data_IF_698068945797
#
_entry.id   IF_698068945797
#
_cell.length_a   1.000
_cell.length_b   1.000
_cell.length_c   1.000
_cell.angle_alpha   90.00
_cell.angle_beta   90.00
_cell.angle_gamma   90.00
#
_symmetry.space_group_name_H-M   'P 1'
#
loop_
_entity.id
_entity.type
_entity.pdbx_description
1 polymer ?
#
# COMPACT_ATOMS: atom_id res chain seq x y z
N UNK A 1 0.95 -7.12 -10.95
CA UNK A 1 -0.52 -6.96 -11.37
C UNK A 1 -0.97 -8.60 -10.78
N UNK A 2 -2.66 -8.54 -10.37
CA UNK A 2 -3.05 -10.32 -9.87
C UNK A 2 -4.06 -10.75 -11.26
N UNK A 3 -3.59 -11.46 -11.95
CA UNK A 3 -4.17 -12.49 -12.60
C UNK A 3 -5.04 -13.60 -12.32
N UNK A 4 -5.79 -14.49 -12.79
CA UNK A 4 -6.37 -15.45 -12.56
C UNK A 4 -7.49 -16.00 -12.99
N UNK A 5 -7.64 -17.53 -13.14
CA UNK A 5 -8.72 -18.02 -13.32
C UNK A 5 -9.90 -18.04 -12.87
N UNK A 6 -10.47 -17.39 -11.62
CA UNK A 6 -11.20 -16.78 -11.47
C UNK A 6 -11.27 -15.39 -10.37
N UNK A 7 -12.03 -14.79 -9.89
CA UNK A 7 -12.03 -13.24 -9.91
C UNK A 7 -11.22 -13.51 -8.15
N UNK A 8 -11.61 -14.67 -7.60
CA UNK A 8 -11.38 -15.41 -5.98
C UNK A 8 -9.41 -15.35 -6.45
N UNK A 9 -8.93 -15.79 -6.96
CA UNK A 9 -7.82 -16.25 -7.65
C UNK A 9 -6.82 -15.36 -8.09
N UNK A 10 -7.27 -13.97 -8.40
CA UNK A 10 -7.04 -12.88 -9.09
C UNK A 10 -5.90 -12.11 -7.82
N UNK A 11 -7.14 -11.97 -7.16
CA UNK A 11 -7.09 -11.38 -5.87
C UNK A 11 -6.00 -11.72 -4.42
N UNK A 12 -6.36 -13.67 -4.82
CA UNK A 12 -5.34 -13.76 -3.71
C UNK A 12 -3.27 -13.98 -4.25
N UNK A 13 -3.75 -13.90 -6.19
CA UNK A 13 -2.45 -13.88 -6.55
C UNK A 13 -2.10 -12.19 -6.55
N UNK A 14 -2.94 -11.00 -6.32
CA UNK A 14 -2.10 -9.69 -5.82
C UNK A 14 -1.73 -9.81 -4.78
N UNK A 15 -2.66 -10.41 -3.94
CA UNK A 15 -2.26 -10.22 -2.07
C UNK A 15 -1.01 -11.26 -1.98
N UNK A 16 -0.43 -11.78 -2.57
CA UNK A 16 0.86 -12.81 -2.68
C UNK A 16 1.66 -11.87 -2.97
N UNK A 17 1.69 -11.23 -3.93
CA UNK A 17 2.82 -10.04 -4.49
C UNK A 17 2.69 -9.16 -3.23
N UNK A 18 1.73 -8.74 -2.62
CA UNK A 18 1.91 -7.83 -1.78
C UNK A 18 2.51 -8.47 -0.49
N UNK A 19 2.27 -10.07 0.08
CA UNK A 19 2.81 -10.73 0.65
C UNK A 19 4.42 -10.91 0.42
N UNK A 20 5.27 -10.72 -0.59
CA UNK A 20 6.43 -10.90 -0.69
C UNK A 20 7.20 -9.95 -0.53
N UNK A 21 6.35 -8.50 -0.63
CA UNK A 21 6.64 -7.48 -0.80
C UNK A 21 7.03 -6.74 0.57
N UNK A 22 6.14 -7.00 1.32
CA UNK A 22 5.75 -6.79 3.02
C UNK A 22 6.62 -7.90 3.94
N UNK A 23 6.78 -8.69 3.36
CA UNK A 23 7.83 -10.13 3.70
C UNK A 23 9.62 -9.37 4.14
N UNK A 24 9.69 -8.51 3.05
CA UNK A 24 11.04 -7.76 3.30
C UNK A 24 11.13 -7.14 4.50
N UNK A 25 10.12 -6.34 5.35
CA UNK A 25 10.32 -5.51 6.49
C UNK A 25 9.26 -6.37 7.86
N UNK A 26 8.35 -7.28 7.70
CA UNK A 26 7.55 -7.24 8.45
C UNK A 26 7.35 -8.72 8.58
N UNK A 27 6.90 -9.41 9.45
CA UNK A 27 6.28 -11.10 9.45
C UNK A 27 4.82 -10.98 9.14
N UNK A 28 4.03 -10.03 9.41
CA UNK A 28 2.99 -9.52 9.05
C UNK A 28 2.15 -9.95 8.01
N UNK A 29 0.84 -10.10 7.73
CA UNK A 29 0.07 -10.46 6.84
C UNK A 29 -0.87 -9.57 6.00
N UNK A 30 -0.86 -9.64 4.86
CA UNK A 30 -2.16 -9.10 4.25
C UNK A 30 -3.33 -9.50 4.78
N UNK A 31 -4.50 -8.47 4.72
CA UNK A 31 -5.73 -8.98 5.08
C UNK A 31 -6.85 -8.44 3.79
N UNK A 32 -7.77 -9.40 3.69
CA UNK A 32 -8.54 -9.24 2.38
C UNK A 32 -9.40 -9.13 3.28
N UNK A 33 -10.42 -7.86 2.59
CA UNK A 33 -11.71 -7.99 3.35
C UNK A 33 -12.49 -6.96 1.33
N UNK A 34 -14.03 -7.80 1.31
CA UNK A 34 -15.00 -6.89 0.70
C UNK A 34 -16.04 -7.57 1.26
N UNK A 35 -17.32 -6.53 1.01
CA UNK A 35 -18.48 -6.78 1.48
C UNK A 35 -19.39 -7.39 0.63
N UNK A 36 -18.92 -7.79 -0.80
CA UNK A 36 -19.53 -7.96 -2.16
C UNK A 36 -18.82 -9.49 -2.08
N UNK A 37 -17.98 -9.67 -1.76
CA UNK A 37 -17.57 -11.05 -2.07
C UNK A 37 -16.46 -10.61 -3.53
N UNK A 38 -16.13 -11.90 -4.05
CA UNK A 38 -15.12 -12.22 -4.92
C UNK A 38 -16.16 -12.57 -6.36
N UNK A 39 -16.86 -11.18 -6.93
CA UNK A 39 -17.36 -10.90 -8.21
C UNK A 39 -17.12 -10.11 -8.94
N UNK A 40 -17.48 -9.78 -10.72
CA UNK A 40 -16.94 -8.95 -11.49
C UNK A 40 -17.33 -7.27 -10.56
N UNK A 41 -16.15 -6.42 -10.04
CA UNK A 41 -16.41 -4.97 -10.17
C UNK A 41 -16.60 -4.82 -9.01
N UNK A 42 -16.31 -5.98 -7.81
CA UNK A 42 -16.34 -5.43 -6.42
C UNK A 42 -14.98 -5.53 -5.84
N UNK A 43 -15.15 -4.62 -5.12
CA UNK A 43 -14.04 -3.63 -4.44
C UNK A 43 -13.59 -4.53 -3.26
N UNK A 44 -12.38 -4.45 -3.00
CA UNK A 44 -11.76 -5.10 -2.00
C UNK A 44 -10.11 -4.24 -1.59
N UNK A 45 -10.50 -4.54 0.23
CA UNK A 45 -9.39 -3.44 1.07
C UNK A 45 -8.45 -4.88 0.93
N UNK A 46 -7.41 -4.27 0.97
CA UNK A 46 -5.67 -5.44 1.32
C UNK A 46 -5.38 -4.51 2.35
N UNK A 47 -4.96 -5.12 3.46
CA UNK A 47 -4.56 -3.94 4.50
C UNK A 47 -3.64 -4.53 5.21
N UNK A 48 -2.83 -3.86 6.04
CA UNK A 48 -1.30 -4.89 6.86
C UNK A 48 -1.56 -5.31 7.86
N UNK A 49 -1.75 -6.35 8.24
CA UNK A 49 -2.18 -6.46 9.75
C UNK A 49 -3.34 -6.67 10.15
N UNK A 50 -4.21 -6.87 11.37
CA UNK A 50 -4.63 -6.84 12.25
C UNK A 50 -5.19 -5.56 12.31
N UNK A 51 -3.88 -5.06 12.58
CA UNK A 51 -4.01 -3.72 13.42
C UNK A 51 -3.71 -2.75 12.36
N UNK A 52 -4.05 -1.38 12.93
CA UNK A 52 -3.84 -0.29 11.97
C UNK A 52 -2.37 0.25 11.36
N UNK A 53 -1.53 0.07 11.88
CA UNK A 53 0.57 -0.04 11.54
C UNK A 53 1.26 -1.01 12.66
N UNK A 54 1.78 -1.24 11.89
CA UNK A 54 2.82 -2.18 12.46
C UNK A 54 4.58 -1.47 12.47
N UNK A 55 5.08 -1.27 14.06
CA UNK A 55 6.71 -1.04 13.63
C UNK A 55 7.67 -1.70 13.22
N UNK A 56 8.08 -1.11 12.80
CA UNK A 56 9.01 -1.67 11.84
C UNK A 56 10.42 -1.94 12.55
N UNK A 57 11.19 -3.40 11.95
CA UNK A 57 12.33 -3.50 13.30
C UNK A 57 13.44 -2.80 12.53
N UNK A 58 14.70 -2.01 13.62
CA UNK A 58 15.81 -1.11 12.93
C UNK A 58 15.42 0.27 13.48
N UNK A 59 14.27 0.74 12.98
CA UNK A 59 13.79 2.02 13.12
C UNK A 59 12.91 2.60 14.14
N UNK A 60 12.58 3.99 14.63
CA UNK A 60 11.60 4.45 15.29
C UNK A 60 10.57 5.07 14.49
N UNK A 61 9.95 3.81 13.72
CA UNK A 61 8.75 4.02 12.56
C UNK A 61 8.10 3.28 12.45
N UNK A 62 6.58 3.43 11.98
CA UNK A 62 5.59 1.92 11.95
C UNK A 62 4.98 2.55 10.68
N UNK A 63 4.49 1.36 9.74
CA UNK A 63 4.03 1.25 8.29
C UNK A 63 2.10 1.21 8.47
N UNK A 64 2.01 1.81 7.34
CA UNK A 64 0.37 1.43 7.46
C UNK A 64 0.05 1.17 5.97
N UNK A 65 -0.34 0.37 5.61
CA UNK A 65 -1.08 -0.11 4.01
C UNK A 65 -2.28 -0.38 4.02
N UNK A 66 -2.95 0.71 3.33
CA UNK A 66 -4.30 0.30 2.50
C UNK A 66 -4.56 0.19 1.42
N UNK A 67 -4.34 -1.17 0.32
CA UNK A 67 -4.65 -0.63 -1.16
C UNK A 67 -6.10 -1.24 -1.53
N UNK A 68 -6.86 -0.57 -2.17
CA UNK A 68 -8.02 -0.90 -2.72
C UNK A 68 -8.02 -1.09 -3.99
N UNK A 69 -9.03 -2.62 -4.74
CA UNK A 69 -8.79 -3.18 -5.64
C UNK A 69 -10.11 -3.51 -6.11
N UNK A 70 -9.96 -3.40 -7.84
CA UNK A 70 -11.15 -4.05 -8.50
C UNK A 70 -11.09 -4.69 -9.36
N UNK A 71 -11.62 -6.49 -9.78
CA UNK A 71 -11.83 -7.24 -10.30
C UNK A 71 -12.59 -7.03 -11.49
N UNK A 72 -11.96 -7.11 -12.49
CA UNK A 72 -12.37 -7.07 -14.22
C UNK A 72 -12.17 -8.45 -14.82
N UNK A 73 -13.03 -8.59 -15.78
CA UNK A 73 -12.98 -9.63 -16.70
C UNK A 73 -12.37 -9.28 -18.51
N UNK A 74 -11.45 -9.45 -18.12
CA UNK A 74 -10.47 -9.32 -19.81
C UNK A 74 -11.01 -10.72 -20.67
N UNK A 75 -12.00 -10.06 -21.62
CA UNK A 75 -12.47 -11.39 -22.76
C UNK A 75 -11.59 -11.71 -23.23
N UNK A 76 -11.29 -13.55 -23.66
CA UNK A 76 -10.33 -13.71 -24.75
C UNK A 76 -8.99 -14.33 -24.61
N UNK A 77 -8.80 -14.27 -23.15
CA UNK A 77 -7.58 -14.49 -22.26
C UNK A 77 -7.75 -15.62 -21.19
N UNK A 78 -7.01 -16.81 -21.54
CA UNK A 78 -6.87 -17.65 -20.28
C UNK A 78 -7.04 -17.78 -19.06
N UNK A 79 -6.48 -16.54 -18.76
CA UNK A 79 -6.84 -16.43 -17.19
C UNK A 79 -7.39 -14.49 -16.95
N UNK A 80 -8.87 -14.50 -17.55
CA UNK A 80 -9.77 -13.27 -17.80
C UNK A 80 -9.91 -12.57 -16.38
N UNK A 81 -9.39 -12.78 -15.75
CA UNK A 81 -9.64 -12.32 -14.26
C UNK A 81 -8.55 -11.05 -13.85
N UNK A 82 -8.54 -10.07 -14.02
CA UNK A 82 -7.53 -9.20 -13.63
C UNK A 82 -8.00 -8.11 -12.44
N UNK A 83 -7.02 -7.81 -11.62
CA UNK A 83 -7.31 -7.07 -10.29
C UNK A 83 -6.31 -5.43 -10.83
N UNK A 84 -7.21 -4.46 -10.53
CA UNK A 84 -6.56 -3.61 -11.18
C UNK A 84 -6.77 -2.38 -9.57
N UNK A 85 -5.77 -1.42 -9.60
CA UNK A 85 -5.85 -0.43 -8.35
C UNK A 85 -6.45 0.15 -8.57
N UNK A 86 -7.83 0.66 -7.50
CA UNK A 86 -8.35 1.74 -7.42
C UNK A 86 -8.12 3.30 -6.80
N UNK A 87 -7.80 2.49 -5.12
CA UNK A 87 -6.55 3.58 -4.56
C UNK A 87 -5.46 2.83 -3.38
N UNK A 88 -4.81 3.63 -2.82
CA UNK A 88 -3.97 3.33 -1.97
C UNK A 88 -3.59 4.48 -0.83
N UNK A 89 -3.25 3.74 0.31
CA UNK A 89 -3.01 4.96 1.90
C UNK A 89 -1.97 4.44 2.09
N UNK A 90 -0.44 4.91 1.55
CA UNK A 90 0.32 4.11 2.54
C UNK A 90 1.35 5.17 3.20
N UNK A 91 1.70 4.87 4.23
CA UNK A 91 2.36 5.74 5.50
C UNK A 91 3.62 4.63 6.51
N UNK A 92 4.26 6.03 6.62
CA UNK A 92 5.07 5.79 7.83
C UNK A 92 4.88 7.01 9.04
N UNK A 93 5.31 6.32 10.17
CA UNK A 93 4.53 7.08 11.14
C UNK A 93 5.26 7.10 12.44
N UNK A 94 4.89 7.64 13.30
CA UNK A 94 5.49 7.68 15.17
C UNK A 94 5.15 6.26 15.25
N UNK A 95 5.94 5.55 16.15
CA UNK A 95 5.17 4.93 16.84
C UNK A 95 4.39 5.23 17.87
N UNK A 96 2.96 4.42 17.33
CA UNK A 96 1.67 4.78 18.59
C UNK A 96 1.72 6.21 17.93
N UNK A 97 2.03 7.03 17.24
CA UNK A 97 2.07 8.51 17.08
C UNK A 97 1.35 8.93 15.95
N UNK A 98 1.72 10.39 15.74
CA UNK A 98 1.57 11.01 14.13
C UNK A 98 1.95 10.40 13.21
N UNK A 99 1.33 10.67 11.74
CA UNK A 99 2.02 10.47 10.19
C UNK A 99 3.38 10.87 10.26
N UNK A 100 4.13 10.83 9.38
CA UNK A 100 5.56 11.11 9.50
C UNK A 100 5.32 11.35 7.81
N UNK A 101 5.23 10.76 7.07
CA UNK A 101 4.94 10.95 5.32
C UNK A 101 3.80 9.55 5.05
N UNK A 102 3.02 9.97 3.90
CA UNK A 102 2.12 9.39 3.36
C UNK A 102 1.69 9.86 1.94
N UNK A 103 1.28 8.76 1.40
CA UNK A 103 1.43 8.89 -0.33
C UNK A 103 0.03 8.03 -0.24
N UNK A 104 -0.98 8.90 -0.92
CA UNK A 104 -2.68 9.02 -1.03
C UNK A 104 -2.89 8.84 -2.74
N UNK A 105 -3.24 7.73 -2.94
CA UNK A 105 -4.41 8.33 -3.84
C UNK A 105 -5.73 7.79 -4.24
N UNK A 106 -7.13 8.53 -4.22
CA UNK A 106 -8.18 7.66 -3.92
C UNK A 106 -9.63 8.32 -4.69
N UNK A 107 -9.41 8.42 -5.79
CA UNK A 107 -10.01 9.41 -6.29
C UNK A 107 -11.45 8.81 -6.67
N UNK A 108 -12.62 9.32 -6.28
CA UNK A 108 -14.23 9.15 -6.56
C UNK A 108 -14.93 9.16 -4.93
N UNK A 109 -13.74 9.10 -3.98
CA UNK A 109 -13.98 8.76 -2.39
C UNK A 109 -14.65 10.11 -1.99
N UNK A 110 -14.80 10.50 -0.29
CA UNK A 110 -14.71 11.25 0.71
C UNK A 110 -14.00 13.07 0.42
N UNK A 111 -13.05 12.61 -1.11
CA UNK A 111 -12.15 13.89 -1.07
C UNK A 111 -12.33 14.51 -2.91
N UNK A 112 -12.23 15.61 -2.87
CA UNK A 112 -12.66 16.74 -4.25
C UNK A 112 -10.75 16.23 -4.80
N UNK A 113 -9.85 15.57 -4.06
CA UNK A 113 -8.39 15.46 -4.59
C UNK A 113 -8.53 14.15 -5.60
N UNK A 114 -8.29 13.93 -6.73
CA UNK A 114 -8.36 12.60 -7.66
C UNK A 114 -6.65 12.02 -7.88
N UNK A 115 -5.85 13.28 -8.28
CA UNK A 115 -4.64 12.73 -8.16
C UNK A 115 -3.62 12.20 -7.07
N UNK A 116 -2.64 11.82 -7.15
CA UNK A 116 -1.86 10.91 -6.56
C UNK A 116 -0.97 11.95 -5.93
N UNK A 117 -0.85 12.11 -4.39
CA UNK A 117 -0.24 13.05 -3.45
C UNK A 117 0.82 12.47 -2.14
N UNK A 118 1.30 13.25 -1.83
CA UNK A 118 2.08 13.26 -0.39
C UNK A 118 1.34 14.27 1.01
N UNK A 119 1.47 13.74 1.73
CA UNK A 119 1.47 14.42 3.09
C UNK A 119 2.41 14.86 3.71
N UNK A 120 2.55 15.44 4.54
CA UNK A 120 3.62 15.85 5.69
C UNK A 120 3.16 15.75 6.80
N UNK A 121 2.61 14.07 7.69
CA UNK A 121 1.91 14.67 8.50
C UNK A 121 2.64 15.44 9.72
N UNK A 122 2.35 15.46 11.21
CA UNK A 122 2.84 16.21 12.02
C UNK A 122 3.96 15.40 12.95
N UNK A 123 4.71 14.14 12.46
CA UNK A 123 5.50 13.59 12.51
C UNK A 123 6.68 13.66 11.82
N UNK A 124 6.50 14.61 10.89
CA UNK A 124 7.47 14.89 9.59
C UNK A 124 8.53 16.14 10.13
N UNK A 125 7.84 16.57 11.96
CA UNK A 125 8.86 17.70 12.36
C UNK A 125 8.53 19.26 11.60
N UNK A 126 8.02 19.32 10.58
CA UNK A 126 7.99 20.18 9.30
C UNK A 126 7.08 21.59 9.96
N UNK A 127 7.74 22.48 10.72
CA UNK A 127 7.20 23.31 11.14
C UNK A 127 6.62 24.61 10.27
N UNK A 128 5.39 23.82 9.02
CA UNK A 128 4.67 24.67 8.48
C UNK A 128 3.17 23.90 8.23
N UNK A 129 2.43 24.72 9.19
CA UNK A 129 0.84 24.13 8.96
C UNK A 129 0.49 23.66 8.07
N UNK A 130 0.96 24.48 6.43
CA UNK A 130 -0.01 24.76 5.22
C UNK A 130 0.44 23.62 4.65
N UNK A 131 2.04 22.96 5.08
CA UNK A 131 2.39 21.75 4.27
C UNK A 131 1.53 20.42 4.78
N UNK A 132 1.25 20.64 5.91
CA UNK A 132 0.70 19.51 6.88
C UNK A 132 -0.79 19.08 6.34
N UNK A 133 -1.59 20.17 5.64
CA UNK A 133 -2.78 20.12 5.05
C UNK A 133 -2.20 20.08 3.31
N UNK A 134 -1.57 20.28 2.98
CA UNK A 134 -1.37 20.50 1.74
C UNK A 134 -1.44 18.79 1.24
N UNK A 135 -2.01 18.27 -0.07
CA UNK A 135 -1.61 17.37 -0.99
C UNK A 135 -0.77 17.74 -2.15
N UNK A 136 0.38 17.40 -1.43
CA UNK A 136 1.64 17.67 -2.44
C UNK A 136 1.43 17.04 -3.66
N UNK A 137 0.98 17.05 -4.63
CA UNK A 137 1.11 16.05 -6.06
C UNK A 137 2.20 15.25 -6.04
N UNK A 138 1.70 14.03 -7.00
CA UNK A 138 3.08 13.14 -7.27
C UNK A 138 2.70 12.01 -8.51
N UNK A 139 3.67 11.08 -8.85
CA UNK A 139 2.91 10.34 -9.78
C UNK A 139 2.07 9.06 -8.56
N UNK A 140 1.79 8.03 -9.34
CA UNK A 140 1.57 6.80 -8.56
C UNK A 140 2.94 6.38 -7.45
N UNK A 141 2.62 6.15 -6.77
CA UNK A 141 3.26 5.21 -5.97
C UNK A 141 3.75 4.04 -5.46
N UNK A 142 4.37 3.20 -5.67
CA UNK A 142 3.85 1.96 -5.58
C UNK A 142 4.71 1.61 -3.90
N UNK A 143 3.92 0.21 -3.46
CA UNK A 143 4.21 0.16 -1.99
C UNK A 143 6.32 -0.29 -2.12
N UNK A 144 6.60 -0.76 -2.88
CA UNK A 144 8.02 -1.37 -2.98
C UNK A 144 8.69 0.04 -2.94
N UNK A 145 8.48 1.05 -3.57
CA UNK A 145 9.39 2.64 -3.38
C UNK A 145 9.27 3.05 -1.87
N UNK A 146 8.10 2.93 -1.89
CA UNK A 146 8.14 3.47 -0.07
C UNK A 146 8.68 2.69 0.98
N UNK A 147 8.55 1.11 0.79
CA UNK A 147 9.48 -0.21 1.31
C UNK A 147 11.27 0.36 1.29
N UNK A 148 11.58 0.35 0.08
CA UNK A 148 12.93 0.78 -0.55
C UNK A 148 13.61 2.40 0.44
N UNK A 149 12.37 3.36 0.45
CA UNK A 149 12.74 4.63 1.33
C UNK A 149 12.91 4.01 2.82
N UNK A 150 12.06 3.29 3.52
CA UNK A 150 12.03 3.21 5.06
C UNK A 150 13.34 2.80 5.07
N UNK A 151 13.87 1.54 3.98
CA UNK A 151 15.21 0.73 4.82
C UNK A 151 16.20 1.65 3.92
N UNK A 152 16.49 2.37 3.09
CA UNK A 152 17.18 3.67 2.82
C UNK A 152 17.56 5.02 3.66
N UNK A 153 16.16 5.54 3.97
CA UNK A 153 16.11 6.91 4.17
C UNK A 153 15.95 6.75 5.82
N UNK A 154 14.94 5.95 6.50
CA UNK A 154 14.82 5.63 7.79
C UNK A 154 15.50 4.60 8.69
N UNK A 155 16.25 3.98 8.27
CA UNK A 155 17.01 2.95 8.81
C UNK A 155 16.24 1.62 9.37
N UNK A 156 15.22 1.62 8.58
CA UNK A 156 14.54 0.02 8.57
C UNK A 156 15.29 -0.89 7.95
N UNK A 157 15.39 -1.79 8.99
CA UNK A 157 16.53 -3.06 8.91
C UNK A 157 15.64 -4.34 8.03
N UNK A 158 16.15 -4.80 6.77
CA UNK A 158 15.64 -5.41 5.99
C UNK A 158 15.70 -6.88 6.67
N UNK A 159 14.75 -8.09 6.68
CA UNK A 159 14.05 -9.15 6.78
C UNK A 159 15.03 -10.04 6.11
N UNK A 160 15.42 -9.71 5.10
CA UNK A 160 15.60 -10.70 3.74
C UNK A 160 17.02 -9.64 3.09
N UNK A 161 17.71 -11.30 2.84
CA UNK A 161 19.17 -10.37 2.31
C UNK A 161 18.73 -10.19 0.76
N UNK A 162 17.99 -10.47 -0.02
CA UNK A 162 17.61 -9.89 -1.21
C UNK A 162 16.37 -9.02 -1.56
N UNK A 163 16.47 -8.44 -0.60
CA UNK A 163 15.08 -7.15 -0.33
C UNK A 163 15.09 -5.96 -1.91
N UNK A 164 16.23 -5.67 -2.08
CA UNK A 164 16.45 -5.02 -2.77
C UNK A 164 16.05 -5.46 -4.60
N UNK A 165 16.04 -7.06 -4.73
CA UNK A 165 15.55 -7.36 -6.17
C UNK A 165 14.39 -7.41 -5.56
N UNK A 166 13.84 -8.19 -4.74
CA UNK A 166 12.24 -7.95 -4.38
C UNK A 166 11.81 -6.95 -4.91
N UNK A 167 11.83 -5.63 -4.10
CA UNK A 167 11.41 -4.08 -4.02
C UNK A 167 11.62 -3.62 -5.71
N UNK A 168 12.66 -4.53 -6.53
CA UNK A 168 12.79 -3.77 -7.71
C UNK A 168 13.94 -2.52 -7.98
N UNK A 169 15.20 -2.41 -6.82
CA UNK A 169 16.10 -1.31 -6.83
C UNK A 169 17.58 -1.79 -6.24
#
# INVERSE_FOLDING_TARGET
MGQGRNPYQAVQNYRSALLRVISCVTPSVIVVRSVEGFRPGSEHRLALGPEEAIKLPGAAVSLSVQIFTRVSEQAGQTSPWMVSLSSYFCALREPEGPEIIAYHWHPGRRSPIDFPHLHLGAGSGVSRDDLQKAHIPTGRVELEDVLAMAIREFGVRPRRDDWADILGT
#
